data_IF_492337977974
#
_entry.id   IF_492337977974
#
_cell.length_a   1.000
_cell.length_b   1.000
_cell.length_c   1.000
_cell.angle_alpha   90.00
_cell.angle_beta   90.00
_cell.angle_gamma   90.00
#
_symmetry.space_group_name_H-M   'P 1'
#
loop_
_entity.id
_entity.type
_entity.pdbx_description
1 polymer ?
#
# COMPACT_ATOMS: atom_id res chain seq x y z
N UNK A 1 1.01 -0.46 -17.42
CA UNK A 1 -0.73 -0.10 -17.25
C UNK A 1 -0.89 -1.84 -16.35
N UNK A 2 -0.93 -1.20 -14.53
CA UNK A 2 -1.21 -2.23 -13.66
C UNK A 2 -2.78 -2.09 -13.16
N UNK A 3 -3.28 -3.53 -13.04
CA UNK A 3 -4.46 -3.28 -12.34
C UNK A 3 -4.47 -4.12 -10.95
N UNK A 4 -4.96 -3.33 -10.20
CA UNK A 4 -4.72 -3.31 -8.99
C UNK A 4 -6.46 -3.60 -8.72
N UNK A 5 -6.49 -4.22 -7.00
CA UNK A 5 -8.21 -4.56 -6.75
C UNK A 5 -7.93 -2.82 -5.49
N UNK A 6 -9.04 -2.61 -5.47
CA UNK A 6 -9.11 -1.46 -4.46
C UNK A 6 -10.48 -1.73 -3.48
N UNK A 7 -10.49 -2.23 -2.01
CA UNK A 7 -11.05 -2.53 -1.44
C UNK A 7 -11.85 -1.36 -0.14
N UNK A 8 -12.84 -1.24 0.29
CA UNK A 8 -13.04 -0.40 1.15
C UNK A 8 -14.31 -1.64 1.64
N UNK A 9 -14.46 -2.44 2.18
CA UNK A 9 -15.21 -2.94 3.12
C UNK A 9 -14.96 -3.39 4.41
N UNK A 10 -16.54 -3.93 5.10
CA UNK A 10 -16.00 -3.93 7.02
C UNK A 10 -17.01 -5.02 6.45
N UNK A 11 -17.23 -5.36 7.77
CA UNK A 11 -17.98 -6.81 8.17
C UNK A 11 -19.47 -6.48 8.74
N UNK A 12 -20.55 -7.19 9.03
CA UNK A 12 -21.74 -6.27 9.09
C UNK A 12 -21.86 -5.50 10.57
N UNK A 13 -21.03 -6.58 11.23
CA UNK A 13 -20.85 -5.59 12.59
C UNK A 13 -19.89 -4.54 13.13
N UNK A 14 -19.06 -4.25 11.51
CA UNK A 14 -17.36 -3.30 11.59
C UNK A 14 -16.36 -3.78 12.64
N UNK A 15 -16.39 -4.91 13.27
CA UNK A 15 -15.06 -5.41 13.71
C UNK A 15 -14.10 -5.69 12.98
N UNK A 16 -14.47 -6.18 11.77
CA UNK A 16 -13.36 -6.37 10.53
C UNK A 16 -13.03 -5.33 9.59
N UNK A 17 -12.32 -4.73 9.11
CA UNK A 17 -12.57 -3.80 7.77
C UNK A 17 -10.89 -4.15 6.92
N UNK A 18 -11.31 -3.75 6.17
CA UNK A 18 -10.25 -4.18 4.69
C UNK A 18 -10.24 -2.36 3.65
N UNK A 19 -9.35 -1.86 3.48
CA UNK A 19 -9.06 -0.75 2.90
C UNK A 19 -7.77 -0.74 2.50
N UNK A 20 -8.04 -0.85 0.81
CA UNK A 20 -6.41 -0.54 -0.24
C UNK A 20 -6.70 1.09 -0.72
N UNK A 21 -5.63 1.56 -0.99
CA UNK A 21 -5.05 2.86 -1.95
C UNK A 21 -3.69 2.46 -2.66
N UNK A 22 -4.38 3.50 -3.55
CA UNK A 22 -3.45 3.52 -4.45
C UNK A 22 -2.75 4.37 -4.65
N UNK A 23 -1.25 4.97 -4.31
CA UNK A 23 -1.33 6.60 -4.67
C UNK A 23 0.27 6.12 -5.44
N UNK A 24 0.81 7.55 -5.93
CA UNK A 24 1.50 8.03 -6.74
C UNK A 24 2.36 8.20 -5.81
N UNK A 25 3.78 8.23 -5.94
CA UNK A 25 5.10 8.88 -5.27
C UNK A 25 6.09 9.32 -6.81
N UNK A 26 6.65 10.73 -6.62
CA UNK A 26 7.37 11.34 -7.26
C UNK A 26 8.69 10.82 -6.92
N UNK A 27 10.11 10.91 -7.51
CA UNK A 27 11.55 10.60 -6.98
C UNK A 27 11.94 11.92 -6.40
N UNK A 28 11.35 13.00 -6.48
CA UNK A 28 11.28 14.47 -5.58
C UNK A 28 10.24 13.65 -3.98
N UNK A 29 9.86 12.85 -4.20
CA UNK A 29 9.09 12.61 -2.90
C UNK A 29 8.20 13.12 -2.13
N UNK A 30 6.92 13.70 -3.46
CA UNK A 30 6.02 14.22 -3.56
C UNK A 30 5.08 13.38 -3.54
N UNK A 31 3.75 12.87 -2.54
CA UNK A 31 2.83 11.83 -2.85
C UNK A 31 1.63 12.07 -3.11
N UNK A 32 0.31 11.81 -3.77
CA UNK A 32 -0.76 12.08 -4.58
C UNK A 32 -1.36 10.90 -4.52
N UNK A 33 -2.53 10.97 -4.39
CA UNK A 33 -3.44 9.53 -4.94
C UNK A 33 -3.96 9.57 -6.50
N UNK A 34 -3.52 8.18 -6.73
CA UNK A 34 -3.30 7.51 -8.03
C UNK A 34 -5.13 7.52 -8.87
N UNK A 35 -5.08 8.33 -9.91
CA UNK A 35 -6.54 8.50 -10.73
C UNK A 35 -6.60 6.98 -11.45
N UNK A 36 -7.79 6.08 -11.27
CA UNK A 36 -7.52 5.28 -12.35
C UNK A 36 -7.96 5.08 -13.81
N UNK A 37 -7.98 4.93 -14.92
CA UNK A 37 -7.94 4.56 -15.97
C UNK A 37 -9.48 4.12 -16.11
N UNK A 38 -9.48 2.87 -16.18
CA UNK A 38 -10.59 1.92 -15.90
C UNK A 38 -11.12 1.63 -14.74
N UNK A 39 -11.97 1.36 -14.45
CA UNK A 39 -12.76 0.80 -13.44
C UNK A 39 -13.85 0.05 -13.26
N UNK A 40 -13.70 -1.39 -12.49
CA UNK A 40 -14.77 -2.56 -12.92
C UNK A 40 -15.30 -2.72 -11.46
N UNK A 41 -16.33 -2.59 -10.89
CA UNK A 41 -17.09 -3.29 -9.49
C UNK A 41 -17.08 -4.15 -9.48
N UNK A 42 -16.49 -4.88 -8.05
CA UNK A 42 -16.10 -6.50 -8.17
C UNK A 42 -17.10 -6.70 -6.81
N UNK A 43 -16.84 -8.08 -6.51
CA UNK A 43 -17.68 -8.37 -5.15
C UNK A 43 -16.46 -7.95 -3.61
N UNK A 44 -16.91 -7.43 -2.86
CA UNK A 44 -16.02 -6.90 -1.91
C UNK A 44 -15.55 -7.80 -1.02
N UNK A 45 -14.34 -8.06 -0.15
CA UNK A 45 -14.20 -9.25 0.68
C UNK A 45 -14.80 -9.36 2.02
N UNK A 46 -15.85 -7.89 2.05
CA UNK A 46 -16.91 -7.92 3.34
C UNK A 46 -17.97 -7.20 3.15
N UNK A 47 -18.58 -8.04 3.69
CA UNK A 47 -20.26 -8.21 3.52
C UNK A 47 -21.16 -6.13 3.03
N UNK A 48 -20.57 -5.28 3.62
CA UNK A 48 -20.46 -4.08 3.64
C UNK A 48 -19.35 -3.22 2.77
N UNK A 49 -19.64 -2.08 2.10
CA UNK A 49 -18.91 -1.55 1.29
C UNK A 49 -19.10 -1.77 -0.22
N UNK A 50 -17.24 -1.83 -0.97
CA UNK A 50 -17.28 -2.03 -2.61
C UNK A 50 -15.80 -2.25 -2.47
N UNK A 51 -15.35 -2.39 -4.00
CA UNK A 51 -14.61 -3.27 -4.17
C UNK A 51 -14.63 -2.91 -5.82
N UNK A 52 -13.81 -3.07 -6.47
CA UNK A 52 -12.88 -2.27 -7.37
C UNK A 52 -11.97 -3.06 -8.43
N UNK A 53 -11.32 -3.34 -9.38
CA UNK A 53 -10.18 -3.63 -10.33
C UNK A 53 -10.16 -2.22 -10.64
N UNK A 54 -9.10 -1.76 -10.95
CA UNK A 54 -8.63 -0.68 -11.27
C UNK A 54 -7.56 -0.38 -11.95
N UNK A 55 -7.20 -0.17 -13.09
CA UNK A 55 -6.18 0.19 -13.84
C UNK A 55 -5.73 1.31 -14.15
N UNK A 56 -4.35 1.74 -13.65
CA UNK A 56 -3.59 2.63 -13.15
C UNK A 56 -1.96 2.88 -14.35
N UNK A 57 -1.90 4.05 -14.27
CA UNK A 57 -0.65 4.45 -15.49
C UNK A 57 0.14 4.84 -14.55
N UNK A 58 1.44 4.83 -15.00
CA UNK A 58 2.36 5.34 -13.64
C UNK A 58 2.81 6.54 -14.49
N UNK A 59 3.44 8.12 -14.36
CA UNK A 59 3.77 8.92 -15.06
C UNK A 59 5.12 8.75 -15.07
N UNK A 60 6.00 9.11 -16.10
CA UNK A 60 7.30 9.16 -16.17
C UNK A 60 8.21 10.37 -14.97
N UNK A 61 8.90 9.65 -13.86
CA UNK A 61 9.38 10.14 -12.91
C UNK A 61 8.85 10.34 -11.39
N UNK A 62 7.44 8.95 -11.64
CA UNK A 62 6.55 8.38 -10.17
C UNK A 62 6.96 6.96 -9.99
N UNK A 63 6.35 6.65 -9.47
CA UNK A 63 6.07 5.35 -8.27
C UNK A 63 4.88 5.49 -8.47
N UNK A 64 4.12 4.03 -8.70
CA UNK A 64 3.14 3.49 -7.91
C UNK A 64 3.28 2.58 -6.43
N UNK A 65 2.90 3.09 -5.76
CA UNK A 65 2.31 2.23 -4.63
C UNK A 65 1.00 1.83 -3.72
N UNK A 66 0.98 0.74 -3.94
CA UNK A 66 -0.36 0.14 -3.33
C UNK A 66 -0.33 -0.10 -2.05
N UNK A 67 -1.26 0.63 -1.36
CA UNK A 67 -1.44 0.02 0.26
C UNK A 67 -2.49 -0.60 0.26
N UNK A 68 -2.29 -1.78 1.17
CA UNK A 68 -3.55 -3.23 1.40
C UNK A 68 -3.62 -3.30 3.19
N UNK A 69 -4.46 -2.69 3.73
CA UNK A 69 -4.88 -2.75 5.15
C UNK A 69 -5.83 -3.49 5.89
N UNK A 70 -5.71 -4.56 6.90
CA UNK A 70 -6.89 -5.15 7.14
C UNK A 70 -6.81 -4.94 8.59
N UNK A 71 -8.29 -4.60 9.07
CA UNK A 71 -7.93 -4.44 11.39
C UNK A 71 -8.56 -5.95 10.88
N UNK A 72 -8.53 -6.76 12.19
CA UNK A 72 -8.85 -7.43 13.00
C UNK A 72 -9.87 -7.16 14.13
N UNK A 73 -10.78 -7.95 14.36
CA UNK A 73 -11.56 -8.11 15.42
C UNK A 73 -10.81 -7.72 16.76
N UNK A 74 -9.70 -7.41 16.97
CA UNK A 74 -8.62 -7.15 18.27
C UNK A 74 -8.43 -5.99 17.58
N UNK A 75 -9.02 -5.16 16.55
CA UNK A 75 -8.34 -3.58 16.89
C UNK A 75 -7.04 -3.46 15.77
N UNK A 76 -6.28 -5.09 15.83
CA UNK A 76 -4.84 -5.02 14.98
C UNK A 76 -5.32 -4.88 13.57
N UNK A 77 -4.42 -3.46 13.30
CA UNK A 77 -4.11 -4.16 11.69
C UNK A 77 -2.96 -4.19 10.93
N UNK A 78 -3.17 -4.94 10.22
CA UNK A 78 -2.09 -5.83 9.22
C UNK A 78 -2.02 -5.11 7.94
N UNK A 79 -0.93 -5.36 7.09
CA UNK A 79 -1.27 -5.06 5.84
C UNK A 79 0.25 -5.06 5.13
N UNK A 80 0.51 -4.59 3.84
CA UNK A 80 1.54 -4.15 2.79
C UNK A 80 1.80 -3.35 2.07
N UNK A 81 2.36 -2.54 1.70
CA UNK A 81 3.14 -1.56 1.17
C UNK A 81 4.07 -2.08 -0.37
N UNK A 82 3.42 -2.08 -1.24
CA UNK A 82 3.74 -2.40 -2.90
C UNK A 82 4.63 -1.32 -3.46
N UNK A 83 5.59 -1.00 -3.96
CA UNK A 83 5.82 -0.27 -4.98
C UNK A 83 6.25 -0.42 -6.14
N UNK A 84 5.67 -0.06 -7.35
CA UNK A 84 6.00 -0.72 -8.80
C UNK A 84 6.55 0.20 -9.54
N UNK A 85 7.28 -0.23 -10.43
CA UNK A 85 8.02 0.45 -11.64
C UNK A 85 6.95 1.14 -12.62
N UNK A 86 7.58 2.50 -13.58
CA UNK A 86 6.52 2.54 -14.30
C UNK A 86 5.91 1.18 -15.36
N UNK A 87 6.55 0.36 -15.36
CA UNK A 87 6.26 -0.90 -16.40
C UNK A 87 5.92 -1.89 -15.56
N UNK A 88 5.30 -1.35 -14.55
CA UNK A 88 4.33 -2.32 -13.39
C UNK A 88 5.33 -3.49 -13.14
N UNK A 89 6.26 -3.49 -13.16
CA UNK A 89 7.45 -4.02 -12.28
C UNK A 89 7.35 -3.94 -10.68
N UNK A 90 7.23 -4.97 -9.89
CA UNK A 90 7.54 -4.74 -8.75
C UNK A 90 8.76 -4.63 -8.03
N UNK A 91 9.23 -3.51 -7.22
CA UNK A 91 10.36 -2.98 -6.96
C UNK A 91 10.30 -2.99 -5.27
N UNK A 92 9.93 -3.27 -4.58
CA UNK A 92 9.37 -3.21 -3.30
C UNK A 92 8.61 -3.68 -2.59
N UNK A 93 8.55 -4.38 -1.50
CA UNK A 93 7.20 -4.55 -0.64
C UNK A 93 7.45 -4.41 1.37
N UNK A 94 7.31 -3.86 1.46
CA UNK A 94 7.12 -4.12 2.88
C UNK A 94 5.78 -4.57 3.26
N UNK A 95 5.90 -4.84 4.56
CA UNK A 95 4.98 -5.73 5.15
C UNK A 95 4.26 -4.92 6.55
N UNK A 96 3.19 -4.21 7.18
CA UNK A 96 2.94 -3.33 7.78
C UNK A 96 2.16 -4.67 9.02
N UNK A 97 2.70 -4.95 10.42
CA UNK A 97 2.35 -5.87 11.26
C UNK A 97 2.73 -5.12 12.48
N UNK A 98 2.02 -5.37 13.77
CA UNK A 98 2.30 -5.17 15.21
C UNK A 98 3.31 -3.68 15.14
N UNK A 99 2.35 -2.43 14.18
CA UNK A 99 3.05 -1.45 14.27
C UNK A 99 4.40 -0.97 13.51
N UNK A 100 5.18 -2.33 12.96
CA UNK A 100 5.88 -2.58 12.22
C UNK A 100 5.93 -2.82 10.98
N UNK A 101 6.91 -1.46 10.14
CA UNK A 101 7.15 -2.45 8.92
C UNK A 101 8.84 -3.24 8.43
N UNK A 102 8.61 -4.16 8.04
CA UNK A 102 9.20 -5.11 7.46
C UNK A 102 9.38 -5.38 5.95
N UNK A 103 11.20 -5.26 5.53
CA UNK A 103 11.33 -5.75 4.32
C UNK A 103 10.71 -6.82 3.80
N UNK A 104 9.55 -7.53 2.76
CA UNK A 104 9.48 -8.58 2.59
C UNK A 104 9.93 -8.80 1.22
N UNK A 105 10.18 -8.57 -0.10
CA UNK A 105 10.65 -8.51 -1.12
C UNK A 105 11.29 -7.14 -1.61
N UNK A 106 11.85 -7.33 -2.70
CA UNK A 106 12.39 -6.40 -3.51
C UNK A 106 13.85 -5.65 -3.17
N UNK A 107 14.20 -4.85 -3.58
CA UNK A 107 15.26 -3.78 -3.30
C UNK A 107 15.50 -3.02 -2.53
N UNK A 108 16.00 -2.70 -1.20
CA UNK A 108 16.02 -1.65 -0.78
C UNK A 108 16.48 -0.33 -0.86
N UNK A 109 17.00 -0.02 -2.03
CA UNK A 109 16.93 1.31 -2.53
C UNK A 109 15.43 2.20 -2.26
N UNK A 110 14.73 1.16 -2.44
CA UNK A 110 13.23 1.82 -2.93
C UNK A 110 12.42 2.34 -1.30
N UNK A 111 13.00 1.73 -0.26
CA UNK A 111 12.44 1.73 0.78
C UNK A 111 11.93 3.42 1.99
N UNK A 112 12.95 4.32 0.69
CA UNK A 112 12.24 5.53 1.03
C UNK A 112 11.11 5.56 1.10
N UNK A 113 10.24 4.98 -0.81
CA UNK A 113 9.49 5.35 -1.10
C UNK A 113 8.07 5.33 0.02
N UNK A 114 8.46 3.69 0.59
CA UNK A 114 7.04 3.36 1.94
C UNK A 114 7.47 4.57 3.15
N UNK A 115 8.49 4.90 3.51
CA UNK A 115 8.90 6.03 4.67
C UNK A 115 7.84 7.00 3.78
N UNK A 116 7.68 7.86 2.97
CA UNK A 116 6.77 8.98 2.16
C UNK A 116 5.53 8.77 2.32
N UNK A 117 5.06 7.39 1.86
CA UNK A 117 3.59 7.05 1.90
C UNK A 117 2.85 6.88 3.39
N UNK A 118 3.89 6.26 4.08
CA UNK A 118 3.54 6.16 6.01
C UNK A 118 3.70 7.25 6.60
N UNK A 119 4.49 8.34 6.43
CA UNK A 119 4.32 9.78 6.81
C UNK A 119 3.21 10.35 6.20
N UNK A 120 2.78 10.34 5.06
CA UNK A 120 1.57 10.92 4.08
C UNK A 120 0.29 10.53 4.81
N UNK A 121 -0.24 9.33 5.11
CA UNK A 121 -0.85 8.73 5.81
C UNK A 121 -1.11 8.80 7.18
N UNK A 122 -0.39 8.99 8.02
CA UNK A 122 0.19 9.25 9.07
C UNK A 122 0.25 7.44 9.67
N UNK A 123 0.81 7.19 9.03
CA UNK A 123 0.61 5.37 9.82
C UNK A 123 0.89 5.30 11.11
N UNK A 124 0.70 5.03 11.93
CA UNK A 124 1.58 4.52 13.40
C UNK A 124 2.47 3.45 13.00
N UNK A 125 3.75 3.53 13.18
CA UNK A 125 5.06 3.14 12.96
C UNK A 125 5.50 3.17 14.42
N UNK A 126 6.39 1.72 14.92
CA UNK A 126 7.07 2.19 16.00
C UNK A 126 8.39 1.68 15.60
N UNK A 127 8.27 0.72 14.92
CA UNK A 127 9.82 0.29 14.57
C UNK A 127 10.07 -0.02 13.06
N UNK A 128 11.39 0.60 12.28
CA UNK A 128 11.29 -0.25 10.65
C UNK A 128 12.60 -1.36 10.86
N UNK A 129 12.11 -2.16 10.16
CA UNK A 129 13.11 -2.92 9.22
C UNK A 129 13.14 -2.86 7.56
N UNK A 130 13.16 -2.19 7.08
CA UNK A 130 13.14 -2.02 5.74
C UNK A 130 15.00 -2.26 4.73
N UNK A 131 15.71 -2.78 5.41
CA UNK A 131 17.39 -3.37 4.54
C UNK A 131 17.31 -2.42 4.41
N UNK A 132 17.58 -1.08 4.51
CA UNK A 132 18.49 0.07 3.87
C UNK A 132 19.09 0.57 5.18
N UNK A 133 19.23 0.23 6.08
CA UNK A 133 19.31 0.64 7.50
C UNK A 133 20.67 -0.07 7.94
N UNK A 134 21.67 1.11 7.71
CA UNK A 134 23.53 0.13 7.62
C UNK A 134 23.40 -0.42 9.25
N UNK A 135 23.42 -1.76 9.03
CA UNK A 135 23.95 -2.79 10.36
C UNK A 135 23.13 -2.72 11.81
N UNK A 136 22.00 -3.39 12.05
CA UNK A 136 21.44 -4.09 13.28
C UNK A 136 22.74 -5.27 13.42
N UNK A 137 23.46 -5.06 14.00
CA UNK A 137 24.11 -6.69 13.96
C UNK A 137 23.15 -7.78 14.07
#
# INVERSE_FOLDING_TARGET
MLTLRLERSRSRTGKHAARSLVLLVSESGEVVEARPRLYRRVKPLYSKGEAFEASFEVPPGWYLVYVWLVRNLRGHVKGYIEVYSRDAELLYRAVYRRLKLRRSRGDPRYAWIVRRVVEHLRLPVKNTNLGDEEGGR
#
